data_IF_644484695162
#
_entry.id   IF_644484695162
#
_cell.length_a   1.000
_cell.length_b   1.000
_cell.length_c   1.000
_cell.angle_alpha   90.00
_cell.angle_beta   90.00
_cell.angle_gamma   90.00
#
_symmetry.space_group_name_H-M   'P 1'
#
loop_
_entity.id
_entity.type
_entity.pdbx_description
1 polymer ?
#
# COMPACT_ATOMS: atom_id res chain seq x y z
N UNK A 1 9.88 -9.18 18.57
CA UNK A 1 8.55 -9.39 18.50
C UNK A 1 7.89 -8.97 17.00
N UNK A 2 6.96 -10.04 16.55
CA UNK A 2 6.80 -9.98 14.91
C UNK A 2 5.90 -8.77 14.80
N UNK A 3 6.26 -7.53 14.41
CA UNK A 3 5.00 -6.63 14.07
C UNK A 3 4.59 -6.46 12.75
N UNK A 4 3.52 -6.53 12.65
CA UNK A 4 3.20 -6.86 11.30
C UNK A 4 2.11 -5.35 11.55
N UNK A 5 2.39 -5.02 9.95
CA UNK A 5 1.14 -3.42 9.79
C UNK A 5 0.29 -3.43 8.68
N UNK A 6 -0.78 -3.37 8.37
CA UNK A 6 -2.11 -3.34 7.68
C UNK A 6 -2.28 -1.98 7.27
N UNK A 7 -2.13 -1.41 6.70
CA UNK A 7 -2.81 -0.30 6.13
C UNK A 7 -3.96 -0.20 5.03
N UNK A 8 -4.85 0.13 5.39
CA UNK A 8 -5.99 0.12 4.08
C UNK A 8 -6.68 1.67 3.82
N UNK A 9 -6.44 1.78 2.54
CA UNK A 9 -6.82 3.14 2.10
C UNK A 9 -7.24 3.61 1.25
N UNK A 10 -7.97 4.78 0.70
CA UNK A 10 -8.98 4.73 -0.71
C UNK A 10 -7.56 5.52 -1.39
N UNK A 11 -6.66 5.97 -0.99
CA UNK A 11 -5.46 6.07 -1.74
C UNK A 11 -5.60 8.05 -2.39
N UNK A 12 -6.36 8.65 -1.67
CA UNK A 12 -6.60 10.09 -1.59
C UNK A 12 -5.43 10.43 -0.78
N UNK A 13 -4.66 11.23 -0.79
CA UNK A 13 -3.08 11.80 0.27
C UNK A 13 -3.20 13.38 -0.13
N UNK A 14 -2.89 13.58 0.93
CA UNK A 14 -2.95 15.60 1.04
C UNK A 14 -1.45 15.52 0.51
N UNK A 15 -1.05 14.83 1.28
CA UNK A 15 0.78 14.29 0.60
C UNK A 15 1.25 14.02 -0.67
N UNK A 16 0.16 14.33 -1.59
CA UNK A 16 0.60 14.06 -2.81
C UNK A 16 1.78 13.64 -3.27
N UNK A 17 3.10 13.90 -2.68
CA UNK A 17 4.48 13.36 -3.47
C UNK A 17 5.11 12.18 -2.74
N UNK A 18 4.21 12.03 -1.29
CA UNK A 18 4.91 11.44 -0.31
C UNK A 18 5.72 12.06 0.75
N UNK A 19 5.82 13.15 0.65
CA UNK A 19 7.11 14.08 1.45
C UNK A 19 7.32 13.87 2.94
N UNK A 20 6.14 13.51 3.37
CA UNK A 20 6.08 13.21 4.83
C UNK A 20 5.72 11.59 4.79
N UNK A 21 4.75 10.68 3.92
CA UNK A 21 4.62 9.65 4.13
C UNK A 21 5.86 8.69 4.03
N UNK A 22 6.93 9.03 2.96
CA UNK A 22 7.61 8.24 2.38
C UNK A 22 8.50 8.22 3.70
N UNK A 23 9.13 9.16 4.50
CA UNK A 23 10.21 8.84 5.58
C UNK A 23 9.88 8.35 6.72
N UNK A 24 8.21 8.11 6.94
CA UNK A 24 7.69 7.69 8.35
C UNK A 24 8.02 5.68 8.06
N UNK A 25 7.30 5.78 6.18
CA UNK A 25 7.16 4.44 5.88
C UNK A 25 8.49 4.02 6.34
N UNK A 26 9.81 4.47 5.61
CA UNK A 26 11.13 3.96 6.00
C UNK A 26 11.63 3.39 7.27
N UNK A 27 11.54 4.73 8.33
CA UNK A 27 11.33 4.25 9.77
C UNK A 27 11.02 2.77 10.49
N UNK A 28 9.62 2.95 9.55
CA UNK A 28 8.46 1.33 9.82
C UNK A 28 9.23 0.52 9.44
N UNK A 29 9.69 0.07 8.48
CA UNK A 29 10.29 -0.68 8.07
C UNK A 29 11.88 -1.34 8.84
N UNK A 30 12.21 -0.20 9.24
CA UNK A 30 13.05 -0.47 10.31
C UNK A 30 12.96 -1.46 11.48
N UNK A 31 11.81 -1.96 12.05
CA UNK A 31 10.92 -2.14 13.30
C UNK A 31 9.87 -3.11 12.95
N UNK A 32 8.67 -2.87 11.64
CA UNK A 32 8.24 -3.97 11.19
C UNK A 32 8.84 -5.35 10.55
N UNK A 33 8.14 -6.33 10.92
CA UNK A 33 8.61 -7.76 10.07
C UNK A 33 7.64 -7.45 8.42
N UNK A 34 6.81 -6.95 8.74
CA UNK A 34 6.14 -6.96 6.83
C UNK A 34 5.16 -5.51 7.63
N UNK A 35 5.12 -4.66 6.22
CA UNK A 35 4.00 -3.55 5.89
C UNK A 35 3.56 -3.86 4.67
N UNK A 36 1.88 -4.19 4.79
CA UNK A 36 1.10 -4.49 3.54
C UNK A 36 -0.08 -2.80 3.51
N UNK A 37 0.12 -2.61 2.14
CA UNK A 37 -0.43 -1.39 1.77
C UNK A 37 -1.99 -2.01 1.08
N UNK A 38 -3.30 -1.82 1.19
CA UNK A 38 -4.24 -2.11 0.12
C UNK A 38 -5.11 -0.65 0.21
N UNK A 39 -4.80 -0.46 -0.86
CA UNK A 39 -5.67 0.76 -1.48
C UNK A 39 -6.94 0.03 -2.24
N UNK A 40 -8.54 0.41 -1.99
CA UNK A 40 -9.73 0.42 -2.43
C UNK A 40 -10.03 1.68 -3.55
N UNK A 41 -10.06 1.41 -4.74
CA UNK A 41 -10.21 2.62 -5.58
C UNK A 41 -11.29 2.65 -5.57
N UNK A 42 -11.73 4.36 -5.56
CA UNK A 42 -13.07 4.75 -5.28
C UNK A 42 -13.88 5.92 -6.52
N UNK A 43 -14.69 5.67 -6.69
CA UNK A 43 -15.12 5.55 -8.21
C UNK A 43 -15.16 7.13 -8.71
N UNK A 44 -14.32 8.08 -8.82
CA UNK A 44 -14.10 9.59 -9.17
C UNK A 44 -12.75 9.61 -9.89
N UNK A 45 -12.38 8.64 -10.65
CA UNK A 45 -10.67 8.37 -10.99
C UNK A 45 -10.11 7.41 -11.93
N UNK A 46 -9.35 7.75 -12.41
CA UNK A 46 -9.13 6.62 -13.26
C UNK A 46 -7.69 5.49 -12.87
N UNK A 47 -8.16 4.48 -13.07
CA UNK A 47 -7.37 3.47 -12.21
C UNK A 47 -5.80 3.33 -12.20
N UNK A 48 -5.66 3.05 -10.96
CA UNK A 48 -4.41 3.30 -11.13
C UNK A 48 -3.25 4.49 -10.75
N UNK A 49 -4.12 5.78 -10.34
CA UNK A 49 -3.43 6.84 -10.07
C UNK A 49 -4.03 7.66 -8.54
N UNK A 50 -4.19 6.88 -7.96
CA UNK A 50 -4.01 7.20 -6.36
C UNK A 50 -2.84 7.48 -5.82
N UNK A 51 -2.86 9.13 -5.35
CA UNK A 51 -1.71 9.52 -4.87
C UNK A 51 -0.71 8.56 -3.86
N UNK A 52 -1.52 8.33 -3.46
CA UNK A 52 -0.64 6.67 -2.74
C UNK A 52 0.00 5.61 -3.39
N UNK A 53 -0.38 4.97 -4.14
CA UNK A 53 0.00 4.26 -5.17
C UNK A 53 0.83 4.74 -6.10
N UNK A 54 0.99 6.31 -6.24
CA UNK A 54 1.91 7.01 -7.46
C UNK A 54 3.30 6.42 -6.43
N UNK A 55 2.91 7.58 -5.05
CA UNK A 55 4.54 7.99 -4.61
C UNK A 55 5.06 6.58 -4.11
N UNK A 56 4.26 5.76 -3.46
CA UNK A 56 4.79 4.70 -3.32
C UNK A 56 5.50 3.56 -4.78
N UNK A 57 4.85 3.36 -5.86
CA UNK A 57 5.40 3.02 -7.02
C UNK A 57 6.86 3.78 -7.56
N UNK A 58 6.68 4.92 -7.59
CA UNK A 58 7.93 5.94 -7.46
C UNK A 58 8.99 6.21 -7.01
N UNK A 59 8.58 5.65 -5.21
CA UNK A 59 9.55 5.26 -4.16
C UNK A 59 10.89 4.60 -4.25
N UNK A 60 10.72 3.37 -5.32
CA UNK A 60 11.90 2.09 -5.25
C UNK A 60 11.73 1.28 -4.25
N UNK A 61 10.53 1.79 -3.32
CA UNK A 61 10.72 0.96 -2.18
C UNK A 61 10.57 -0.51 -2.07
N UNK A 62 8.73 -0.93 -3.27
CA UNK A 62 8.10 -1.84 -3.28
C UNK A 62 9.69 -2.89 -4.09
N UNK A 63 10.62 -2.46 -5.29
CA UNK A 63 11.52 -3.39 -5.46
C UNK A 63 13.03 -3.58 -4.15
N UNK A 64 12.94 -2.85 -3.85
CA UNK A 64 14.28 -2.21 -2.73
C UNK A 64 13.81 -3.40 -1.50
N UNK A 65 12.37 -2.82 -1.04
CA UNK A 65 12.21 -3.66 0.15
C UNK A 65 10.83 -5.32 -0.08
N UNK A 66 10.65 -5.51 -1.22
CA UNK A 66 9.76 -6.17 -1.76
C UNK A 66 9.73 -7.65 -0.59
N UNK A 67 10.91 -8.14 0.48
CA UNK A 67 10.44 -8.68 1.59
C UNK A 67 9.89 -8.43 2.40
N UNK A 68 9.41 -7.19 2.98
CA UNK A 68 9.20 -6.12 3.83
C UNK A 68 8.05 -5.63 3.49
N UNK A 69 7.36 -5.03 2.35
CA UNK A 69 7.08 -4.06 1.47
C UNK A 69 5.95 -4.81 0.43
N UNK A 70 4.51 -4.91 0.92
CA UNK A 70 3.40 -5.30 0.33
C UNK A 70 2.55 -3.80 -0.28
N UNK A 71 2.36 -3.95 -1.68
CA UNK A 71 1.23 -2.95 -2.06
C UNK A 71 0.39 -4.00 -2.80
N UNK A 72 -1.13 -3.55 -2.50
CA UNK A 72 -1.78 -4.14 -3.20
C UNK A 72 -3.41 -3.05 -3.53
N UNK A 73 -3.27 -3.35 -5.22
CA UNK A 73 -4.94 -2.30 -5.29
C UNK A 73 -6.14 -3.20 -5.79
N UNK A 74 -7.08 -2.69 -4.87
CA UNK A 74 -8.93 -3.33 -5.03
C UNK A 74 -9.19 -2.00 -6.43
N UNK A 75 -9.36 -3.10 -7.65
CA UNK A 75 -10.05 -2.33 -8.81
C UNK A 75 -11.57 -2.73 -8.44
N UNK A 76 -12.03 -1.96 -8.93
CA UNK A 76 -14.02 -1.40 -8.87
C UNK A 76 -14.73 -2.54 -8.85
N UNK A 77 -14.06 -3.97 -9.74
CA UNK A 77 -14.98 -5.00 -9.89
C UNK A 77 -14.66 -5.91 -8.57
N UNK A 78 -14.07 -5.90 -7.04
CA UNK A 78 -13.48 -6.65 -6.43
C UNK A 78 -14.31 -6.64 -5.39
N UNK A 79 -14.83 -8.18 -5.68
CA UNK A 79 -15.93 -8.66 -4.41
C UNK A 79 -15.05 -9.09 -2.82
N UNK A 80 -16.10 -9.54 -2.16
CA UNK A 80 -14.93 -10.23 -1.19
C UNK A 80 -14.17 -10.70 -1.47
N UNK A 81 -14.33 -11.55 -2.33
CA UNK A 81 -13.09 -13.10 -2.45
C UNK A 81 -12.00 -12.42 -2.90
N UNK A 82 -12.17 -10.97 -3.47
CA UNK A 82 -10.63 -10.20 -4.29
C UNK A 82 -10.13 -9.61 -3.10
N UNK A 83 -11.07 -9.39 -1.99
CA UNK A 83 -10.62 -8.38 -1.17
C UNK A 83 -9.43 -9.40 0.03
N UNK A 84 -10.49 -10.91 0.11
CA UNK A 84 -9.24 -12.13 0.97
C UNK A 84 -8.44 -12.10 0.34
N UNK A 85 -8.57 -12.63 -1.38
CA UNK A 85 -6.68 -12.70 -2.01
C UNK A 85 -5.68 -11.61 -1.93
N UNK A 86 -6.22 -10.14 -1.76
CA UNK A 86 -5.48 -9.09 -1.38
C UNK A 86 -4.72 -9.52 -0.07
N UNK A 87 -5.82 -9.22 0.89
CA UNK A 87 -5.13 -9.80 2.39
C UNK A 87 -4.47 -10.92 2.40
N UNK A 88 -4.72 -11.95 1.93
CA UNK A 88 -3.81 -13.08 1.92
C UNK A 88 -2.61 -12.63 0.85
N UNK A 89 -2.41 -12.25 -0.02
CA UNK A 89 -0.91 -11.64 -1.31
C UNK A 89 -0.52 -10.78 0.17
N UNK A 90 -0.57 -9.84 0.89
CA UNK A 90 -0.23 -9.03 1.78
C UNK A 90 0.70 -10.31 3.25
N UNK A 91 -0.21 -11.19 3.53
CA UNK A 91 -0.09 -11.83 4.68
C UNK A 91 0.93 -13.26 4.36
N UNK A 92 1.19 -14.03 3.16
CA UNK A 92 2.24 -14.99 2.77
C UNK A 92 3.07 -14.67 2.19
#
# INVERSE_FOLDING_TARGET
>A
YNIYVFHGTDGDDWDVKGEEALPELEKMLTYANRIGITIAENSYGVTGRSDVERYIKSSGLLEEKSALLRLNVLGRESNESGLIEGIKALIS
#
